data_IF_940955510424
#
_entry.id   IF_940955510424
#
_cell.length_a   1.000
_cell.length_b   1.000
_cell.length_c   1.000
_cell.angle_alpha   90.00
_cell.angle_beta   90.00
_cell.angle_gamma   90.00
#
_symmetry.space_group_name_H-M   'P 1'
#
loop_
_entity.id
_entity.type
_entity.pdbx_description
1 polymer ?
#
# COMPACT_ATOMS: atom_id res chain seq x y z
N UNK A 1 -7.82 -15.26 -5.87
CA UNK A 1 -6.11 -15.68 -5.07
C UNK A 1 -6.47 -15.27 -3.88
N UNK A 2 -6.22 -14.13 -3.55
CA UNK A 2 -5.59 -13.35 -2.01
C UNK A 2 -7.13 -13.75 -1.02
N UNK A 3 -7.89 -12.66 -1.60
CA UNK A 3 -9.74 -12.87 -0.39
C UNK A 3 -9.67 -14.55 -0.62
N UNK A 4 -9.31 -15.22 -1.45
CA UNK A 4 -10.23 -16.78 -1.11
C UNK A 4 -9.35 -17.64 -0.34
N UNK A 5 -8.14 -16.99 -0.32
CA UNK A 5 -6.84 -17.67 1.28
C UNK A 5 -7.53 -16.72 2.40
N UNK A 6 -8.03 -15.92 2.26
CA UNK A 6 -8.67 -15.34 3.69
C UNK A 6 -9.41 -16.03 3.86
N UNK A 7 -10.39 -16.10 3.35
CA UNK A 7 -11.77 -16.61 3.72
C UNK A 7 -11.95 -18.21 3.51
N UNK A 8 -11.05 -18.82 2.88
CA UNK A 8 -11.39 -20.34 3.34
C UNK A 8 -11.08 -20.93 5.17
N UNK A 9 -10.39 -19.94 5.98
CA UNK A 9 -10.18 -20.11 7.26
C UNK A 9 -11.50 -19.93 7.69
N UNK A 10 -12.25 -19.60 7.01
CA UNK A 10 -13.90 -18.92 7.95
C UNK A 10 -14.84 -20.01 7.45
N UNK A 11 -14.82 -20.69 6.33
CA UNK A 11 -15.60 -21.48 5.99
C UNK A 11 -16.13 -22.57 6.70
N UNK A 12 -17.14 -23.12 6.83
CA UNK A 12 -17.90 -24.14 7.82
C UNK A 12 -18.77 -25.19 7.02
N UNK A 13 -19.16 -26.30 7.48
CA UNK A 13 -20.51 -27.05 7.11
C UNK A 13 -21.54 -26.04 6.67
N UNK A 14 -21.95 -24.98 7.96
CA UNK A 14 -22.83 -24.08 7.82
C UNK A 14 -23.37 -23.24 6.51
N UNK A 15 -21.65 -22.54 6.52
CA UNK A 15 -21.51 -21.67 5.15
C UNK A 15 -20.02 -22.02 4.27
N UNK A 16 -20.46 -21.22 3.00
CA UNK A 16 -19.41 -21.20 2.23
C UNK A 16 -19.35 -19.66 1.55
N UNK A 17 -18.31 -19.54 1.53
CA UNK A 17 -17.84 -17.86 0.41
C UNK A 17 -17.48 -18.41 -1.06
N UNK A 18 -18.33 -17.88 -1.92
CA UNK A 18 -18.06 -17.40 -3.22
C UNK A 18 -17.68 -16.85 -3.69
N UNK A 19 -16.34 -16.37 -4.56
CA UNK A 19 -15.52 -15.14 -4.83
C UNK A 19 -16.17 -14.89 -6.45
N UNK A 20 -16.74 -13.53 -5.99
CA UNK A 20 -17.05 -13.06 -7.79
C UNK A 20 -16.24 -11.50 -8.28
N UNK A 21 -16.51 -11.57 -9.59
CA UNK A 21 -15.97 -10.32 -9.58
C UNK A 21 -16.51 -9.57 -10.20
N UNK A 22 -17.35 -8.39 -10.01
CA UNK A 22 -18.15 -7.70 -10.50
C UNK A 22 -18.08 -7.63 -11.94
N UNK A 23 -19.04 -8.57 -12.88
CA UNK A 23 -19.33 -8.75 -14.07
C UNK A 23 -20.37 -7.81 -15.22
N UNK A 24 -20.18 -6.91 -14.85
CA UNK A 24 -20.60 -5.40 -15.60
C UNK A 24 -19.85 -5.05 -16.24
N UNK A 25 -19.62 -5.19 -17.88
CA UNK A 25 -19.35 -4.36 -18.21
C UNK A 25 -19.45 -3.53 -18.93
N UNK A 26 -20.21 -2.91 -18.38
CA UNK A 26 -20.47 -1.64 -18.97
C UNK A 26 -20.80 -0.50 -17.71
N UNK A 27 -20.26 -0.94 -16.74
CA UNK A 27 -19.92 -0.23 -15.49
C UNK A 27 -18.13 0.20 -15.06
N UNK A 28 -17.57 1.18 -15.11
CA UNK A 28 -16.36 1.51 -14.45
C UNK A 28 -15.55 0.42 -13.76
N UNK A 29 -14.86 -0.20 -13.55
CA UNK A 29 -14.02 -1.40 -13.00
C UNK A 29 -13.49 -0.11 -12.14
N UNK A 30 -13.46 -0.91 -10.31
CA UNK A 30 -12.91 -0.32 -9.37
C UNK A 30 -13.92 -0.11 -8.53
N UNK A 31 -12.89 0.25 -7.13
CA UNK A 31 -13.33 0.47 -5.78
C UNK A 31 -14.97 1.51 -5.57
N UNK A 32 -15.31 2.59 -6.66
CA UNK A 32 -16.64 3.19 -6.68
C UNK A 32 -17.68 2.28 -7.26
N UNK A 33 -17.45 1.21 -7.98
CA UNK A 33 -18.41 0.64 -8.61
C UNK A 33 -18.59 -0.59 -7.25
N UNK A 34 -17.53 -1.28 -6.50
CA UNK A 34 -18.23 -1.86 -5.40
C UNK A 34 -18.67 -1.04 -3.92
N UNK A 35 -18.48 0.25 -3.97
CA UNK A 35 -19.26 0.83 -2.92
C UNK A 35 -20.10 1.15 -3.60
N UNK A 36 -20.36 2.11 -4.64
CA UNK A 36 -22.03 1.66 -5.08
C UNK A 36 -23.04 0.72 -4.91
N UNK A 37 -22.32 -0.79 -5.24
CA UNK A 37 -23.29 -1.93 -4.65
C UNK A 37 -23.48 -2.07 -3.42
N UNK A 38 -22.11 -1.26 -2.58
CA UNK A 38 -22.09 -1.45 -1.25
C UNK A 38 -23.55 -1.04 -0.57
N UNK A 39 -23.93 0.10 -1.24
CA UNK A 39 -25.21 1.00 -0.88
C UNK A 39 -26.35 0.32 -1.12
N UNK A 40 -26.61 -0.53 -1.64
CA UNK A 40 -27.88 -1.40 -2.49
C UNK A 40 -28.03 -2.28 -1.20
N UNK A 41 -29.50 -1.56 -0.69
CA UNK A 41 -30.17 -2.34 0.36
C UNK A 41 -30.37 -3.78 -0.47
N UNK A 42 -31.18 -4.21 -1.83
CA UNK A 42 -31.22 -5.10 -2.28
C UNK A 42 -29.83 -6.30 -2.05
N UNK A 43 -28.66 -5.78 -2.00
CA UNK A 43 -27.68 -6.60 -1.97
C UNK A 43 -27.32 -7.40 -0.94
N UNK A 44 -27.44 -8.14 -0.07
CA UNK A 44 -27.62 -8.97 1.09
C UNK A 44 -26.78 -10.20 1.00
N UNK A 45 -26.10 -11.01 1.81
CA UNK A 45 -25.35 -11.89 2.32
C UNK A 45 -24.22 -11.80 1.06
N UNK A 46 -23.51 -10.69 0.96
CA UNK A 46 -22.38 -10.52 0.67
C UNK A 46 -21.32 -9.23 1.15
N UNK A 47 -20.06 -9.61 1.03
CA UNK A 47 -18.60 -9.10 1.69
C UNK A 47 -18.20 -8.52 0.22
N UNK A 48 -17.92 -7.12 0.21
CA UNK A 48 -17.34 -6.50 -0.55
C UNK A 48 -15.90 -6.34 0.12
N UNK A 49 -15.19 -6.89 -0.89
CA UNK A 49 -13.74 -7.16 -1.00
C UNK A 49 -12.59 -5.89 -1.88
N UNK A 50 -12.09 -4.85 -1.21
CA UNK A 50 -11.23 -4.08 -1.93
C UNK A 50 -9.95 -3.66 -1.18
N UNK A 51 -9.04 -2.99 -1.87
CA UNK A 51 -7.73 -2.40 -1.91
C UNK A 51 -8.25 -1.27 -0.80
N UNK A 52 -7.57 -0.98 -0.17
CA UNK A 52 -7.39 0.06 0.85
C UNK A 52 -7.11 1.35 0.22
N UNK A 53 -6.03 1.38 -0.69
CA UNK A 53 -4.93 2.85 -1.09
C UNK A 53 -4.36 3.02 0.19
N UNK A 54 -5.15 4.22 0.43
CA UNK A 54 -4.82 5.32 1.70
C UNK A 54 -5.96 5.20 2.21
N UNK A 55 -7.42 4.53 2.15
CA UNK A 55 -8.58 5.08 2.86
C UNK A 55 -8.34 4.72 4.43
N UNK A 56 -7.99 3.28 4.46
CA UNK A 56 -7.53 2.70 6.14
C UNK A 56 -6.43 3.63 6.71
N UNK A 57 -4.99 4.18 6.33
CA UNK A 57 -4.16 5.46 6.86
C UNK A 57 -5.42 6.53 7.10
N UNK A 58 -6.14 7.05 6.08
CA UNK A 58 -6.85 8.64 5.99
C UNK A 58 -8.11 8.43 7.32
N UNK A 59 -8.48 7.38 7.62
CA UNK A 59 -9.29 6.92 8.67
C UNK A 59 -10.93 8.13 8.12
N UNK A 60 -11.11 8.62 8.89
CA UNK A 60 -12.26 9.48 8.44
C UNK A 60 -12.62 10.69 8.29
N UNK A 61 -10.83 11.55 7.49
CA UNK A 61 -10.47 12.23 6.87
C UNK A 61 -11.09 12.75 5.37
N UNK A 62 -11.30 11.31 4.72
CA UNK A 62 -12.59 11.84 3.28
C UNK A 62 -13.27 11.27 3.63
N UNK A 63 -14.36 11.67 3.00
CA UNK A 63 -15.74 10.95 2.80
C UNK A 63 -15.74 9.30 2.65
N UNK A 64 -14.94 9.02 1.33
CA UNK A 64 -14.77 8.17 1.18
C UNK A 64 -13.97 6.84 2.03
N UNK A 65 -13.12 7.88 2.79
CA UNK A 65 -12.36 6.58 3.74
C UNK A 65 -12.90 6.43 4.73
N UNK A 66 -14.08 7.28 5.33
CA UNK A 66 -15.08 7.23 6.23
C UNK A 66 -15.75 6.28 6.49
N UNK A 67 -16.68 6.03 5.03
CA UNK A 67 -17.46 4.99 4.43
C UNK A 67 -16.64 3.58 4.31
N UNK A 68 -15.80 3.18 3.86
CA UNK A 68 -14.62 2.37 3.59
C UNK A 68 -14.66 1.53 5.02
N UNK A 69 -13.89 2.67 6.30
CA UNK A 69 -13.42 2.25 7.62
C UNK A 69 -14.34 1.80 8.67
N UNK A 70 -15.83 2.45 8.12
CA UNK A 70 -17.22 2.23 9.25
C UNK A 70 -18.32 1.14 8.54
N UNK A 71 -18.22 0.99 7.50
CA UNK A 71 -18.85 -0.16 6.55
C UNK A 71 -18.45 -1.09 6.73
N UNK A 72 -19.61 -2.29 7.67
CA UNK A 72 -19.29 -3.57 8.35
C UNK A 72 -19.36 -4.91 7.64
N UNK A 73 -19.55 -4.70 5.78
CA UNK A 73 -19.76 -5.44 5.48
C UNK A 73 -18.33 -5.23 4.01
N UNK A 74 -17.98 -4.12 4.26
CA UNK A 74 -16.71 -3.93 3.53
C UNK A 74 -15.47 -4.12 3.86
N UNK A 75 -14.82 -5.17 3.52
CA UNK A 75 -13.18 -5.75 3.59
C UNK A 75 -12.39 -4.83 3.02
N UNK A 76 -11.34 -4.65 3.97
CA UNK A 76 -10.06 -4.14 2.58
C UNK A 76 -8.87 -4.20 3.42
N UNK A 77 -8.01 -3.80 2.50
CA UNK A 77 -6.28 -4.47 2.83
C UNK A 77 -5.70 -3.25 4.14
N UNK A 78 -5.15 -3.31 5.23
CA UNK A 78 -4.57 -2.82 6.19
C UNK A 78 -3.32 -2.17 5.08
N UNK A 79 -2.36 -3.03 4.50
CA UNK A 79 -1.77 -2.11 3.21
C UNK A 79 -2.53 -1.32 2.05
N UNK A 80 -1.55 -0.83 1.28
CA UNK A 80 -2.05 0.03 -0.05
C UNK A 80 -3.00 -0.84 -0.74
N UNK A 81 -2.57 -2.49 -1.50
CA UNK A 81 -2.99 -3.27 -1.91
C UNK A 81 -2.86 -4.43 -1.77
N UNK A 82 -3.11 -5.77 -2.32
CA UNK A 82 -2.92 -7.20 -1.97
C UNK A 82 -1.69 -7.51 -2.61
N UNK A 83 -0.46 -7.10 -3.16
CA UNK A 83 0.46 -7.35 -4.11
C UNK A 83 1.42 -6.55 -3.04
N UNK A 84 0.78 -6.01 -2.21
CA UNK A 84 1.60 -5.67 -0.65
C UNK A 84 1.96 -6.29 0.39
N UNK A 85 0.96 -6.87 0.60
CA UNK A 85 1.31 -8.45 1.36
C UNK A 85 2.02 -9.33 0.72
N UNK A 86 1.94 -9.72 -0.64
CA UNK A 86 3.19 -10.89 -1.40
C UNK A 86 3.80 -10.08 -1.24
N UNK A 87 4.51 -8.83 -1.06
CA UNK A 87 6.38 -8.58 -0.99
C UNK A 87 6.55 -8.46 0.74
N UNK A 88 5.59 -8.97 1.77
CA UNK A 88 6.02 -9.00 3.09
C UNK A 88 7.34 -9.89 3.31
N UNK A 89 8.35 -9.01 3.48
CA UNK A 89 9.46 -9.34 3.88
C UNK A 89 9.60 -10.21 4.57
N UNK A 90 9.41 -10.56 5.79
CA UNK A 90 9.72 -11.89 6.40
C UNK A 90 9.41 -13.07 5.65
N UNK A 91 8.14 -12.95 4.67
CA UNK A 91 7.86 -14.27 4.10
C UNK A 91 8.85 -14.88 2.92
N UNK A 92 9.32 -13.39 1.79
CA UNK A 92 10.21 -14.11 0.94
C UNK A 92 11.14 -15.04 1.05
N UNK A 93 11.92 -15.13 1.73
CA UNK A 93 13.37 -15.95 2.03
C UNK A 93 12.51 -17.75 1.86
N UNK A 94 11.23 -17.78 2.73
CA UNK A 94 10.58 -19.13 2.45
C UNK A 94 9.54 -19.41 1.73
N UNK A 95 9.51 -18.42 0.86
CA UNK A 95 8.88 -18.47 -0.55
C UNK A 95 9.89 -18.61 -1.76
N UNK A 96 11.14 -18.17 -1.80
CA UNK A 96 12.56 -18.53 -1.95
C UNK A 96 12.78 -19.64 -2.38
N UNK A 97 12.89 -20.77 -1.05
CA UNK A 97 13.40 -21.81 -0.32
C UNK A 97 12.49 -22.59 -1.20
N UNK A 98 11.29 -22.66 -1.16
CA UNK A 98 10.05 -23.45 -1.83
C UNK A 98 10.26 -23.43 -3.37
N UNK A 99 10.69 -22.74 -4.06
CA UNK A 99 10.46 -22.14 -5.28
C UNK A 99 11.99 -23.02 -5.98
N UNK A 100 12.78 -22.63 -5.34
CA UNK A 100 14.44 -23.06 -5.91
C UNK A 100 14.97 -24.40 -5.00
N UNK A 101 14.15 -24.59 -3.77
CA UNK A 101 14.71 -26.61 -3.20
C UNK A 101 16.25 -25.67 -2.27
N UNK A 102 16.36 -24.39 -2.41
CA UNK A 102 17.74 -23.68 -1.97
C UNK A 102 17.65 -23.19 -0.56
N UNK A 103 17.91 -23.11 0.52
CA UNK A 103 17.88 -22.52 1.91
C UNK A 103 18.72 -21.28 2.06
N UNK A 104 19.96 -21.34 1.08
CA UNK A 104 20.92 -20.73 1.13
C UNK A 104 20.75 -19.04 1.09
N UNK A 105 20.94 -18.61 2.69
CA UNK A 105 20.23 -17.35 2.83
C UNK A 105 21.41 -16.36 1.71
N UNK A 106 21.18 -15.68 0.37
CA UNK A 106 22.10 -15.19 -0.55
C UNK A 106 21.21 -13.41 -0.37
N UNK A 107 20.28 -13.32 0.20
CA UNK A 107 19.56 -11.91 0.29
C UNK A 107 18.65 -11.61 1.27
N UNK A 108 19.19 -10.86 2.34
CA UNK A 108 18.31 -10.68 3.52
C UNK A 108 17.24 -9.32 3.30
N UNK A 109 16.14 -10.09 2.96
CA UNK A 109 14.65 -9.16 2.33
C UNK A 109 14.16 -8.67 3.14
N UNK A 110 14.64 -8.73 4.94
CA UNK A 110 13.85 -7.99 5.64
C UNK A 110 14.43 -6.63 6.24
N UNK A 111 16.21 -6.83 5.79
CA UNK A 111 17.68 -6.23 6.06
C UNK A 111 16.96 -5.13 4.49
N UNK A 112 16.82 -5.76 3.48
CA UNK A 112 16.31 -4.72 2.31
C UNK A 112 15.34 -4.50 2.23
N UNK A 113 14.19 -4.48 2.62
CA UNK A 113 13.01 -3.83 2.71
C UNK A 113 12.92 -2.50 3.69
N UNK A 114 12.89 -3.24 4.74
CA UNK A 114 13.56 -1.93 5.82
C UNK A 114 14.40 -0.63 5.71
N UNK A 115 15.56 -0.75 4.57
CA UNK A 115 16.80 -0.15 4.09
C UNK A 115 15.79 0.74 2.59
N UNK A 116 15.02 0.33 2.61
CA UNK A 116 14.14 0.55 0.90
C UNK A 116 13.30 1.90 1.87
N UNK A 117 12.26 0.78 2.40
CA UNK A 117 11.33 1.49 2.97
C UNK A 117 11.91 3.19 3.66
N UNK A 118 13.32 3.04 4.60
CA UNK A 118 13.54 4.13 5.09
C UNK A 118 13.80 5.41 3.84
N UNK A 119 14.36 4.64 2.82
CA UNK A 119 14.78 5.49 1.67
C UNK A 119 13.63 6.57 0.90
N UNK A 120 12.94 5.50 0.60
CA UNK A 120 11.42 6.06 0.32
C UNK A 120 10.52 6.95 0.98
N UNK A 121 11.02 6.83 2.38
CA UNK A 121 9.74 7.42 3.30
C UNK A 121 9.33 9.02 2.99
N UNK A 122 10.29 9.64 3.09
CA UNK A 122 10.25 10.92 2.67
C UNK A 122 9.40 11.84 1.28
N UNK A 123 9.91 11.05 0.07
CA UNK A 123 8.76 10.76 -1.25
C UNK A 123 7.16 9.94 -0.79
N UNK A 124 7.54 9.22 0.09
CA UNK A 124 6.04 8.74 0.84
C UNK A 124 5.24 9.77 1.50
N UNK A 125 5.85 10.23 2.31
CA UNK A 125 4.89 11.05 2.88
C UNK A 125 4.31 12.29 2.06
N UNK A 126 4.99 12.96 1.20
CA UNK A 126 4.64 13.82 0.30
C UNK A 126 3.41 13.31 -1.08
N UNK A 127 3.84 12.07 -0.77
CA UNK A 127 2.56 11.53 -2.02
C UNK A 127 1.58 11.37 -0.65
N UNK A 128 1.02 10.51 0.02
CA UNK A 128 -0.17 10.36 1.01
C UNK A 128 -0.30 11.58 1.06
N UNK A 129 0.45 12.59 1.90
CA UNK A 129 -0.24 13.68 1.91
C UNK A 129 -0.61 14.59 0.90
N UNK A 130 -0.26 14.49 0.04
CA UNK A 130 -0.80 15.00 -1.19
C UNK A 130 -1.86 14.54 -1.83
N UNK A 131 -2.23 12.96 -1.92
CA UNK A 131 -3.51 12.28 -1.84
C UNK A 131 -4.33 12.89 -0.93
N UNK A 132 -4.35 12.97 0.33
CA UNK A 132 -5.20 13.58 1.22
C UNK A 132 -5.73 14.89 1.20
N UNK A 133 -5.09 15.82 0.27
CA UNK A 133 -5.77 17.17 -0.29
C UNK A 133 -6.42 16.84 -1.85
N UNK A 134 -7.57 16.63 -1.89
CA UNK A 134 -8.66 16.06 -3.04
C UNK A 134 -8.42 17.11 -3.93
N UNK A 135 -8.22 18.38 -3.90
CA UNK A 135 -8.02 19.42 -4.77
C UNK A 135 -6.77 19.71 -5.35
N UNK A 136 -5.66 19.44 -4.52
CA UNK A 136 -4.64 19.49 -5.28
C UNK A 136 -3.49 18.45 -5.02
N UNK A 137 -2.90 18.45 -6.17
CA UNK A 137 -2.05 16.69 -6.07
C UNK A 137 -0.41 17.92 -6.54
N UNK A 138 0.22 18.23 -5.06
CA UNK A 138 2.04 18.37 -5.25
C UNK A 138 2.48 17.46 -5.90
N UNK A 139 2.58 15.98 -5.54
CA UNK A 139 3.28 14.96 -5.70
C UNK A 139 2.14 14.10 -6.17
N UNK A 140 1.93 13.48 -7.65
CA UNK A 140 1.05 12.61 -8.23
C UNK A 140 1.74 10.67 -7.80
N UNK A 141 0.95 10.00 -7.87
CA UNK A 141 1.36 8.65 -8.16
C UNK A 141 2.65 8.03 -8.54
N UNK A 142 2.24 8.90 -10.22
CA UNK A 142 3.11 8.93 -10.97
C UNK A 142 4.63 9.68 -10.75
N UNK A 143 4.58 10.83 -10.48
CA UNK A 143 5.93 11.07 -9.66
C UNK A 143 6.53 10.38 -8.73
N UNK A 144 5.62 9.70 -7.78
CA UNK A 144 6.29 8.43 -6.66
C UNK A 144 7.12 7.56 -7.35
N UNK A 145 6.08 6.92 -8.23
CA UNK A 145 6.89 5.72 -8.74
C UNK A 145 7.85 5.86 -10.16
N UNK A 146 7.95 6.84 -10.72
CA UNK A 146 8.83 7.76 -11.28
C UNK A 146 9.94 7.92 -10.19
N UNK A 147 10.15 8.07 -8.79
CA UNK A 147 11.15 8.48 -8.11
C UNK A 147 12.03 7.05 -7.75
N UNK A 148 10.85 6.66 -7.02
CA UNK A 148 11.44 5.13 -6.44
C UNK A 148 11.57 3.90 -6.96
N UNK A 149 11.44 3.77 -8.38
CA UNK A 149 11.47 2.69 -9.08
C UNK A 149 12.69 2.11 -9.04
N UNK A 150 13.24 0.95 -8.88
CA UNK A 150 14.31 0.52 -9.20
C UNK A 150 14.54 -0.42 -10.24
N UNK A 151 15.77 0.56 -10.89
CA UNK A 151 16.09 0.28 -12.52
C UNK A 151 16.74 -0.92 -11.94
N UNK A 152 17.71 -1.89 -10.67
CA UNK A 152 18.22 -2.85 -10.87
C UNK A 152 18.43 -3.02 -9.52
N UNK A 153 18.73 -4.70 -9.27
CA UNK A 153 19.04 -4.84 -7.79
C UNK A 153 19.80 -5.99 -7.75
N UNK A 154 21.11 -4.86 -7.09
CA UNK A 154 22.29 -5.92 -7.20
C UNK A 154 22.14 -6.96 -5.86
N UNK A 155 22.05 -8.42 -6.01
CA UNK A 155 21.94 -8.94 -5.00
C UNK A 155 23.34 -9.31 -3.79
N UNK A 156 24.20 -9.04 -4.57
CA UNK A 156 25.84 -9.04 -3.35
C UNK A 156 25.43 -7.85 -2.95
N UNK A 157 26.22 -7.95 -1.88
CA UNK A 157 25.78 -6.73 -0.52
C UNK A 157 24.31 -6.19 -0.23
N UNK A 158 23.80 -7.27 -0.22
CA UNK A 158 22.13 -7.23 -0.11
C UNK A 158 22.00 -5.46 -0.71
N UNK A 159 21.71 -5.30 -1.65
CA UNK A 159 21.13 -4.50 -2.83
C UNK A 159 21.91 -2.45 -2.56
N UNK A 160 23.35 -2.83 -1.53
CA UNK A 160 23.51 -1.45 -1.16
C UNK A 160 23.80 -0.42 -2.28
N UNK A 161 24.36 -0.93 -3.67
CA UNK A 161 24.96 0.23 -4.81
C UNK A 161 23.23 0.54 -4.98
N UNK A 162 22.10 -0.75 -5.44
CA UNK A 162 21.17 -0.03 -5.46
C UNK A 162 20.39 0.87 -4.71
N UNK A 163 20.32 0.65 -3.09
CA UNK A 163 20.03 1.51 -2.21
C UNK A 163 20.47 3.12 -2.03
N UNK A 164 21.69 2.63 -2.59
CA UNK A 164 22.68 4.43 -2.75
C UNK A 164 22.09 5.43 -3.59
N UNK A 165 22.07 4.73 -4.57
CA UNK A 165 21.63 5.27 -6.50
C UNK A 165 19.85 5.99 -5.56
N UNK A 166 19.13 4.90 -5.59
CA UNK A 166 17.66 5.37 -4.83
C UNK A 166 17.71 6.39 -4.26
N UNK A 167 18.64 6.88 -2.74
CA UNK A 167 18.88 7.69 -1.46
C UNK A 167 19.44 8.78 -3.00
N UNK A 168 20.04 8.83 -3.10
CA UNK A 168 20.52 10.42 -4.50
C UNK A 168 19.59 11.07 -5.02
N UNK A 169 18.37 10.21 -5.65
CA UNK A 169 17.12 10.62 -6.18
C UNK A 169 16.52 11.16 -5.47
N UNK A 170 16.07 9.98 -4.36
CA UNK A 170 14.94 10.88 -3.45
C UNK A 170 15.35 11.79 -2.90
N UNK A 171 17.00 12.06 -2.14
CA UNK A 171 17.00 13.13 -1.81
C UNK A 171 16.67 14.52 -2.05
N UNK A 172 17.48 14.32 -3.81
CA UNK A 172 17.28 15.73 -5.00
C UNK A 172 15.75 15.63 -5.07
N UNK A 173 14.93 14.52 -5.23
CA UNK A 173 13.45 15.21 -5.16
C UNK A 173 12.54 15.55 -4.33
N UNK A 174 12.94 15.26 -2.71
CA UNK A 174 12.55 16.02 -1.92
C UNK A 174 13.12 16.72 -1.48
N UNK A 175 14.66 17.22 -1.58
CA UNK A 175 14.77 19.01 -1.35
C UNK A 175 14.30 19.82 -2.14
N UNK A 176 13.64 19.55 -3.71
CA UNK A 176 13.03 20.34 -4.57
C UNK A 176 11.51 20.70 -3.80
N UNK A 177 10.62 19.62 -3.69
CA UNK A 177 9.65 19.52 -3.20
C UNK A 177 9.81 20.52 -1.95
N UNK A 178 10.78 20.46 -1.00
CA UNK A 178 11.18 21.43 0.16
C UNK A 178 11.10 22.54 -0.67
N UNK A 179 11.88 23.07 -1.65
CA UNK A 179 12.22 24.79 -1.64
C UNK A 179 10.71 25.10 -2.73
N UNK A 180 10.29 24.18 -3.08
CA UNK A 180 9.27 25.01 -4.04
C UNK A 180 7.58 24.71 -2.89
N UNK A 181 7.46 23.87 -2.21
CA UNK A 181 6.42 24.08 -1.28
C UNK A 181 6.96 23.99 0.41
N UNK A 182 7.09 24.78 0.70
CA UNK A 182 7.86 25.31 2.39
C UNK A 182 6.64 25.24 3.10
N UNK A 183 5.88 25.83 2.94
CA UNK A 183 4.87 26.28 3.83
C UNK A 183 3.71 24.63 3.70
N UNK A 184 4.48 23.58 3.44
CA UNK A 184 3.41 22.33 3.36
C UNK A 184 4.32 21.19 4.30
N UNK A 185 5.69 21.57 5.21
CA UNK A 185 6.43 21.69 5.85
C UNK A 185 6.30 20.68 7.31
N UNK A 186 5.66 22.04 7.55
CA UNK A 186 4.88 21.84 9.06
C UNK A 186 3.75 20.73 9.34
N UNK A 187 2.85 20.99 7.73
CA UNK A 187 1.30 20.87 8.01
C UNK A 187 1.88 18.65 7.63
N UNK A 188 2.80 18.78 6.55
CA UNK A 188 2.66 16.60 6.51
C UNK A 188 3.80 16.23 7.42
N UNK A 189 4.20 17.41 8.12
CA UNK A 189 4.75 16.59 9.62
C UNK A 189 3.58 16.33 10.38
N UNK A 190 2.88 16.88 10.87
CA UNK A 190 1.85 16.42 12.07
C UNK A 190 0.99 15.70 10.82
N UNK A 191 1.15 15.47 9.73
CA UNK A 191 -0.03 14.57 9.27
C UNK A 191 1.44 12.92 9.06
N UNK A 192 2.40 12.67 9.50
CA UNK A 192 3.09 11.83 9.56
C UNK A 192 3.23 11.28 10.73
N UNK A 193 2.69 12.35 11.80
CA UNK A 193 2.81 11.98 13.07
C UNK A 193 1.56 10.98 13.39
N UNK A 194 0.06 11.43 12.18
CA UNK A 194 -1.02 11.06 12.53
C UNK A 194 -0.72 9.24 12.12
N UNK A 195 -0.02 9.29 10.61
CA UNK A 195 -0.11 8.06 10.27
C UNK A 195 1.37 6.66 11.10
N UNK A 196 1.78 7.58 11.53
CA UNK A 196 2.86 6.61 12.98
C UNK A 196 2.03 6.06 13.76
N UNK A 197 0.99 6.75 14.67
CA UNK A 197 -0.21 6.79 15.47
C UNK A 197 -0.73 5.32 14.44
N UNK A 198 -1.15 5.26 13.03
CA UNK A 198 -1.89 4.51 12.39
C UNK A 198 -0.69 3.13 12.14
N UNK A 199 1.20 2.54 12.63
CA UNK A 199 1.55 1.85 12.57
C UNK A 199 2.17 2.06 11.24
N UNK A 200 2.31 3.48 10.65
CA UNK A 200 3.10 3.68 9.20
C UNK A 200 4.19 3.97 10.06
N UNK A 201 6.10 3.48 9.93
CA UNK A 201 7.26 3.64 10.31
C UNK A 201 8.01 3.89 9.27
N UNK A 202 9.33 4.41 8.97
CA UNK A 202 9.98 4.51 8.11
C UNK A 202 10.68 3.06 7.55
N UNK A 203 10.65 2.12 8.38
CA UNK A 203 11.33 0.69 7.97
C UNK A 203 9.59 0.14 7.53
N UNK A 204 8.51 -0.01 7.60
CA UNK A 204 7.36 -0.72 7.01
C UNK A 204 7.02 0.45 5.85
N UNK A 205 7.36 1.28 5.35
CA UNK A 205 6.66 2.34 4.65
C UNK A 205 6.51 0.96 2.97
N UNK A 206 7.05 0.42 2.86
CA UNK A 206 6.76 -0.72 1.35
C UNK A 206 5.65 -0.97 1.61
N UNK A 207 4.96 -1.33 2.93
CA UNK A 207 3.61 -1.98 2.26
C UNK A 207 2.48 -0.78 2.33
N UNK A 208 3.08 0.42 2.53
CA UNK A 208 1.84 1.31 2.15
C UNK A 208 2.05 2.27 0.86
#
# INVERSE_FOLDING_TARGET
>A
AFWRSVFDDYESDEFMFEISVPLRNDLAKGKKVVLHLAEDPEVRDTLFCIDSDFDYLFADQTPVSREINRTPHIFHTYAYATENYLCYAPSLHNICVKATKNDTNIFDFEKFFADYSRTIYPLFLWYAYSAQQESEHIFTLADFRASVRLNFLEIEHNGLRTLAWLRRNVARRDQALRERHAEMIEPKRAFAEKLFRRGVTPENTYLF
#
